data_IF_665112096733
#
_entry.id   IF_665112096733
#
_cell.length_a   1.000
_cell.length_b   1.000
_cell.length_c   1.000
_cell.angle_alpha   90.00
_cell.angle_beta   90.00
_cell.angle_gamma   90.00
#
_symmetry.space_group_name_H-M   'P 1'
#
loop_
_entity.id
_entity.type
_entity.pdbx_description
1 polymer ?
#
# COMPACT_ATOMS: atom_id res chain seq x y z
N UNK A 1 21.64 -4.91 13.80
CA UNK A 1 20.25 -5.60 13.59
C UNK A 1 19.35 -3.93 13.57
N UNK A 2 18.77 -4.05 12.45
CA UNK A 2 17.77 -2.45 12.71
C UNK A 2 16.89 -3.42 12.62
N UNK A 3 16.11 -2.58 13.87
CA UNK A 3 14.66 -3.32 14.31
C UNK A 3 13.31 -3.08 13.87
N UNK A 4 12.59 -3.96 13.08
CA UNK A 4 11.57 -3.42 11.79
C UNK A 4 10.57 -1.82 12.67
N UNK A 5 10.38 -1.04 12.02
CA UNK A 5 9.74 0.10 11.75
C UNK A 5 8.38 -0.42 12.07
N UNK A 6 7.66 -0.10 12.98
CA UNK A 6 6.15 -0.27 12.82
C UNK A 6 5.86 0.63 11.34
N UNK A 7 4.06 0.08 11.11
CA UNK A 7 3.54 0.46 9.87
C UNK A 7 2.43 1.09 10.18
N UNK A 8 2.16 2.66 10.05
CA UNK A 8 1.43 3.33 10.07
C UNK A 8 0.18 4.08 8.97
N UNK A 9 -0.98 3.37 8.81
CA UNK A 9 -1.48 3.84 8.13
C UNK A 9 -2.96 4.67 8.06
N UNK A 10 -2.64 6.01 7.16
CA UNK A 10 -2.63 7.12 7.39
C UNK A 10 -4.85 7.19 6.86
N UNK A 11 -5.35 7.82 7.98
CA UNK A 11 -7.18 7.90 7.16
C UNK A 11 -7.21 7.71 5.40
N UNK A 12 -6.85 8.43 5.17
CA UNK A 12 -7.07 8.15 3.19
C UNK A 12 -6.83 6.83 3.01
N UNK A 13 -5.35 6.52 3.54
CA UNK A 13 -4.79 5.33 2.88
C UNK A 13 -5.97 3.76 3.31
N UNK A 14 -6.66 4.19 4.64
CA UNK A 14 -7.38 2.99 5.19
C UNK A 14 -8.61 3.48 4.14
N UNK A 15 -9.42 4.49 3.87
CA UNK A 15 -10.63 4.71 2.68
C UNK A 15 -9.91 3.86 1.52
N UNK A 16 -9.11 4.37 1.23
CA UNK A 16 -8.51 3.86 0.04
C UNK A 16 -8.59 2.22 0.04
N UNK A 17 -8.02 1.15 0.67
CA UNK A 17 -8.40 -0.01 1.06
C UNK A 17 -9.49 -0.35 0.96
N UNK A 18 -10.46 0.47 1.85
CA UNK A 18 -12.11 -0.08 1.94
C UNK A 18 -12.93 -0.17 0.56
N UNK A 19 -12.29 1.09 -0.44
CA UNK A 19 -13.18 1.28 -1.53
C UNK A 19 -12.71 0.07 -2.27
N UNK A 20 -11.52 -0.26 -2.53
CA UNK A 20 -11.07 -1.49 -3.69
C UNK A 20 -11.19 -2.92 -2.79
N UNK A 21 -11.49 -2.96 -1.44
CA UNK A 21 -12.10 -4.24 -0.77
C UNK A 21 -13.67 -4.21 -1.23
N UNK A 22 -13.77 -2.88 -1.39
CA UNK A 22 -15.47 -2.85 -1.97
C UNK A 22 -15.63 -3.46 -3.13
N UNK A 23 -15.04 -2.57 -4.32
CA UNK A 23 -14.73 -3.26 -5.36
C UNK A 23 -14.63 -4.37 -5.94
N UNK A 24 -14.08 -4.91 -5.26
CA UNK A 24 -13.71 -6.56 -5.39
C UNK A 24 -15.10 -7.81 -5.00
N UNK A 25 -15.27 -7.33 -3.82
CA UNK A 25 -16.40 -7.83 -3.07
C UNK A 25 -17.47 -8.54 -4.12
N UNK A 26 -17.91 -7.46 -4.88
CA UNK A 26 -18.97 -7.36 -5.42
C UNK A 26 -18.57 -7.59 -7.10
N UNK A 27 -17.55 -8.51 -7.12
CA UNK A 27 -17.68 -9.00 -8.25
C UNK A 27 -16.56 -10.93 -7.61
N UNK A 28 -15.93 -10.88 -6.64
CA UNK A 28 -15.41 -12.10 -6.33
C UNK A 28 -15.39 -11.88 -4.73
N UNK A 29 -16.03 -12.26 -3.92
CA UNK A 29 -15.09 -12.32 -2.31
C UNK A 29 -13.89 -12.79 -2.07
N UNK A 30 -13.36 -13.61 -2.66
CA UNK A 30 -12.04 -15.12 -3.03
C UNK A 30 -11.22 -13.69 -3.03
N UNK A 31 -11.51 -13.00 -4.47
CA UNK A 31 -10.39 -11.67 -4.64
C UNK A 31 -10.32 -10.67 -3.64
N UNK A 32 -11.05 -10.65 -2.69
CA UNK A 32 -10.96 -9.33 -1.93
C UNK A 32 -10.45 -9.89 -1.00
N UNK A 33 -10.72 -10.95 -0.61
CA UNK A 33 -9.72 -11.91 0.69
C UNK A 33 -8.13 -11.79 0.35
N UNK A 34 -7.89 -12.26 -1.16
CA UNK A 34 -6.56 -12.65 -1.21
C UNK A 34 -5.69 -10.96 -1.53
N UNK A 35 -6.65 -9.95 -1.84
CA UNK A 35 -6.51 -8.39 -1.92
C UNK A 35 -5.37 -7.95 -0.67
N UNK A 36 -6.46 -8.28 0.87
CA UNK A 36 -6.09 -8.04 1.95
C UNK A 36 -4.89 -8.76 2.28
N UNK A 37 -4.74 -10.02 1.89
CA UNK A 37 -3.26 -10.45 2.39
C UNK A 37 -1.89 -10.21 1.23
N UNK A 38 -1.99 -10.04 0.27
CA UNK A 38 -1.52 -9.28 -0.66
C UNK A 38 -0.65 -7.83 0.38
N UNK A 39 -1.62 -6.72 0.57
CA UNK A 39 -1.51 -5.87 0.85
C UNK A 39 -0.54 -5.90 2.65
N UNK A 40 -1.03 -7.07 3.55
CA UNK A 40 -0.69 -7.23 4.72
C UNK A 40 0.82 -7.59 4.26
N UNK A 41 0.89 -8.31 3.87
CA UNK A 41 2.37 -8.53 3.46
C UNK A 41 3.57 -7.43 3.06
N UNK A 42 2.98 -6.68 2.23
CA UNK A 42 3.52 -5.77 1.18
C UNK A 42 4.10 -4.85 2.82
N UNK A 43 3.01 -4.49 3.98
CA UNK A 43 3.44 -3.38 5.02
C UNK A 43 4.47 -4.46 5.73
N UNK A 44 4.42 -5.90 6.16
CA UNK A 44 5.41 -7.02 6.58
C UNK A 44 6.70 -6.21 5.65
N UNK A 45 6.76 -6.26 4.73
CA UNK A 45 8.02 -6.16 4.15
C UNK A 45 8.55 -4.61 3.78
N UNK A 46 7.54 -4.12 3.81
CA UNK A 46 7.81 -2.20 4.31
C UNK A 46 8.47 -2.15 5.86
N UNK A 47 8.09 -2.96 6.93
CA UNK A 47 8.12 -2.82 8.40
C UNK A 47 10.05 -2.98 8.00
N UNK A 48 10.20 -4.43 7.54
CA UNK A 48 11.51 -4.99 7.41
C UNK A 48 12.52 -3.99 6.24
N UNK A 49 12.04 -3.49 5.58
CA UNK A 49 12.54 -2.87 4.43
C UNK A 49 12.10 -1.80 3.77
N UNK A 50 12.13 -0.76 4.61
CA UNK A 50 12.14 0.88 4.24
C UNK A 50 12.46 1.31 2.77
N UNK A 51 12.99 1.35 2.46
CA UNK A 51 13.79 1.40 1.00
C UNK A 51 13.25 0.69 0.33
N UNK A 52 12.31 -0.06 0.00
CA UNK A 52 12.04 -1.39 -0.93
C UNK A 52 11.35 -0.58 -1.78
N UNK A 53 10.62 0.92 -1.78
CA UNK A 53 10.29 1.46 -2.42
C UNK A 53 10.41 2.53 -3.22
N UNK A 54 10.34 2.83 -4.56
CA UNK A 54 10.90 3.65 -5.73
C UNK A 54 10.60 4.91 -5.04
N UNK A 55 11.86 5.82 -4.66
CA UNK A 55 11.13 7.06 -4.45
C UNK A 55 11.06 8.23 -5.83
N UNK A 56 10.00 9.02 -5.21
CA UNK A 56 9.28 9.74 -5.93
C UNK A 56 8.94 10.99 -5.97
N UNK A 57 10.01 11.64 -5.61
CA UNK A 57 10.22 13.31 -4.91
C UNK A 57 9.37 13.54 -3.40
N UNK A 58 9.89 14.19 -3.01
CA UNK A 58 9.09 15.29 -1.23
C UNK A 58 9.35 14.04 -0.38
N UNK A 59 10.18 13.44 -0.29
CA UNK A 59 10.56 12.21 0.73
C UNK A 59 9.22 11.22 0.62
N UNK A 60 8.89 10.84 -0.30
CA UNK A 60 7.72 9.37 -0.63
C UNK A 60 8.59 8.74 -1.59
N UNK A 61 8.31 7.70 -1.47
CA UNK A 61 8.62 6.07 -1.96
C UNK A 61 7.07 5.61 -2.42
N UNK A 62 7.42 4.57 -3.42
CA UNK A 62 6.10 4.11 -4.19
C UNK A 62 6.18 2.30 -4.45
N UNK A 63 5.23 1.79 -3.49
CA UNK A 63 5.68 0.20 -4.07
C UNK A 63 4.77 -0.06 -4.87
N UNK A 64 5.54 -1.07 -5.84
CA UNK A 64 4.11 -1.64 -6.80
C UNK A 64 4.29 -3.44 -6.32
N UNK A 65 2.93 -3.38 -5.95
CA UNK A 65 2.45 -4.70 -5.65
C UNK A 65 1.55 -5.34 -6.49
N UNK A 66 2.04 -6.75 -7.46
CA UNK A 66 1.36 -7.10 -7.83
C UNK A 66 0.02 -7.78 -7.28
N UNK A 67 -1.26 -7.68 -8.45
CA UNK A 67 -2.40 -8.13 -8.04
C UNK A 67 -3.32 -8.52 -9.11
N UNK A 68 -3.86 -9.76 -9.81
CA UNK A 68 -4.47 -9.70 -10.35
C UNK A 68 -4.01 -8.97 -11.98
N UNK A 69 -4.60 -9.08 -12.75
CA UNK A 69 -4.29 -8.18 -14.09
C UNK A 69 -3.61 -7.10 -13.87
N UNK A 70 -2.86 -6.53 -12.87
CA UNK A 70 -2.70 -5.40 -12.44
C UNK A 70 -1.81 -5.21 -10.93
N UNK A 71 -1.96 -4.14 -10.30
CA UNK A 71 -1.17 -4.35 -8.88
C UNK A 71 -1.81 -3.44 -8.12
N UNK A 72 -1.60 -2.97 -7.09
CA UNK A 72 -1.73 -1.98 -6.54
C UNK A 72 -0.33 -1.28 -6.20
N UNK A 73 -0.61 -0.15 -5.97
CA UNK A 73 0.91 1.34 -5.52
C UNK A 73 0.85 1.38 -4.07
N UNK A 74 1.19 1.39 -3.57
CA UNK A 74 1.59 2.02 -1.71
C UNK A 74 2.34 3.41 -1.99
N UNK A 75 1.82 4.07 -1.69
CA UNK A 75 2.65 5.71 -1.32
C UNK A 75 2.89 5.83 -0.15
N UNK A 76 4.14 5.80 0.28
CA UNK A 76 4.61 6.24 1.77
C UNK A 76 5.63 6.53 1.93
N UNK A 77 6.11 7.20 3.17
CA UNK A 77 7.33 7.84 3.49
C UNK A 77 7.70 7.24 4.75
N UNK A 78 9.16 7.34 4.72
CA UNK A 78 10.21 6.67 5.85
C UNK A 78 10.33 7.91 7.43
N UNK A 79 9.68 7.94 8.63
CA UNK A 79 9.98 8.81 9.24
C UNK A 79 11.20 7.98 10.14
N UNK A 80 11.76 8.02 11.41
CA UNK A 80 12.56 7.93 11.98
C UNK A 80 12.09 6.84 13.11
N UNK A 81 10.87 7.13 13.32
CA UNK A 81 9.86 5.71 14.45
C UNK A 81 9.21 4.57 13.79
N UNK A 82 8.75 5.08 12.22
CA UNK A 82 7.99 4.53 11.32
C UNK A 82 7.81 4.47 9.88
N UNK A 83 7.13 3.46 9.00
CA UNK A 83 6.84 4.03 8.08
C UNK A 83 5.27 4.35 7.70
N UNK A 84 5.15 5.65 7.16
CA UNK A 84 4.08 6.07 6.88
C UNK A 84 3.21 5.44 5.53
N UNK A 85 2.26 4.92 5.68
CA UNK A 85 1.52 5.09 4.32
C UNK A 85 0.71 5.76 4.37
N UNK A 86 0.74 6.70 3.13
CA UNK A 86 -0.05 7.85 2.66
C UNK A 86 -1.22 7.41 1.98
N UNK A 87 -1.53 6.61 1.44
CA UNK A 87 -2.08 6.42 0.13
C UNK A 87 -2.23 5.14 -0.55
N UNK A 88 -2.97 4.34 -1.00
CA UNK A 88 -3.08 2.71 -1.33
C UNK A 88 -4.04 3.22 -2.79
N UNK A 89 -3.13 2.80 -3.98
CA UNK A 89 -4.38 2.45 -5.37
C UNK A 89 -4.37 1.54 -6.16
N UNK A 90 -5.33 0.77 -7.00
CA UNK A 90 -5.23 0.08 -7.63
C UNK A 90 -4.58 0.81 -9.22
N UNK A 91 -3.61 0.10 -9.99
CA UNK A 91 -2.31 0.44 -10.73
C UNK A 91 -3.24 0.97 -11.96
N UNK A 92 -4.49 0.39 -12.31
CA UNK A 92 -4.59 0.88 -13.11
C UNK A 92 -5.99 2.44 -12.85
N UNK A 93 -6.33 2.63 -11.96
CA UNK A 93 -6.85 3.52 -11.55
C UNK A 93 -6.32 5.29 -11.38
N UNK A 94 -7.17 6.05 -12.39
CA UNK A 94 -6.67 7.40 -12.71
C UNK A 94 -5.93 8.45 -11.05
N UNK A 95 -5.10 8.32 -10.45
CA UNK A 95 -4.18 9.14 -9.87
C UNK A 95 -4.53 10.01 -9.04
N UNK A 96 -5.61 10.89 -8.19
CA UNK A 96 -5.62 12.24 -8.11
C UNK A 96 -4.85 12.74 -8.02
N UNK A 97 -4.48 13.99 -8.32
CA UNK A 97 -3.29 14.98 -8.60
C UNK A 97 -3.67 15.53 -7.33
N UNK A 98 -2.52 15.57 -6.61
CA UNK A 98 -2.21 16.05 -5.28
C UNK A 98 -1.43 17.05 -5.39
#
# INVERSE_FOLDING_TARGET
MTNPLPVRVLPAARVDQARLAAYLAGRSPEAAARAIDVLREAFRRLSRHPALGRPVGNARHELSVRFGGGGYVIQYRVDPDAVIVVRVFHSRERRPRF
#
